data_IF_142353160331
#
_entry.id   IF_142353160331
#
_cell.length_a   1.000
_cell.length_b   1.000
_cell.length_c   1.000
_cell.angle_alpha   90.00
_cell.angle_beta   90.00
_cell.angle_gamma   90.00
#
_symmetry.space_group_name_H-M   'P 1'
#
loop_
_entity.id
_entity.type
_entity.pdbx_description
1 polymer ?
#
# COMPACT_ATOMS: atom_id res chain seq x y z
N UNK A 1 16.55 20.28 34.43
CA UNK A 1 16.85 19.06 34.15
C UNK A 1 15.74 18.20 34.50
N UNK A 2 15.45 17.63 33.63
CA UNK A 2 14.81 16.25 33.06
C UNK A 2 15.07 15.26 32.56
N UNK A 3 15.43 14.03 33.29
CA UNK A 3 16.16 12.76 32.88
C UNK A 3 15.24 12.19 31.64
N UNK A 4 15.53 10.82 30.86
CA UNK A 4 15.04 10.02 30.17
C UNK A 4 14.68 10.11 28.86
N UNK A 5 16.34 9.58 28.74
CA UNK A 5 16.40 9.40 27.24
C UNK A 5 15.34 8.22 26.75
N UNK A 6 14.10 7.79 26.13
CA UNK A 6 13.56 6.78 25.62
C UNK A 6 14.22 6.36 23.92
N UNK A 7 15.29 5.43 24.21
CA UNK A 7 15.94 4.81 23.17
C UNK A 7 14.75 3.81 22.48
N UNK A 8 14.01 4.14 21.43
CA UNK A 8 12.78 3.35 21.03
C UNK A 8 13.88 2.05 20.22
N UNK A 9 13.52 1.02 20.73
CA UNK A 9 14.16 -0.52 20.32
C UNK A 9 12.98 -0.68 19.38
N UNK A 10 13.35 -0.37 18.20
CA UNK A 10 13.02 -0.95 16.47
C UNK A 10 13.15 -2.23 16.80
N UNK A 11 11.51 -2.82 17.24
CA UNK A 11 11.42 -4.01 16.65
C UNK A 11 10.60 -4.21 15.42
N UNK A 12 11.52 -3.97 14.50
CA UNK A 12 11.11 -4.16 13.23
C UNK A 12 10.44 -5.65 12.48
N UNK A 13 9.64 -6.20 12.55
CA UNK A 13 9.23 -7.11 11.60
C UNK A 13 10.00 -7.22 10.98
N UNK A 14 10.58 -8.80 10.52
CA UNK A 14 11.64 -8.84 9.40
C UNK A 14 10.78 -10.01 8.49
N UNK A 15 10.64 -9.56 7.13
CA UNK A 15 9.76 -10.47 6.52
C UNK A 15 11.23 -11.17 6.28
N UNK A 16 11.93 -11.09 6.09
CA UNK A 16 13.18 -12.33 5.81
C UNK A 16 13.10 -13.71 6.44
N UNK A 17 13.24 -13.26 7.75
CA UNK A 17 13.17 -13.89 9.14
C UNK A 17 12.50 -15.01 9.77
N UNK A 18 11.03 -14.42 9.43
CA UNK A 18 9.89 -14.97 9.66
C UNK A 18 8.60 -15.68 8.51
N UNK A 19 9.36 -16.27 7.74
CA UNK A 19 9.27 -17.28 6.73
C UNK A 19 7.94 -18.30 7.27
N UNK A 20 8.35 -18.79 8.63
CA UNK A 20 7.42 -20.14 8.92
C UNK A 20 6.46 -19.50 9.62
N UNK A 21 6.55 -18.19 10.34
CA UNK A 21 5.51 -17.42 11.10
C UNK A 21 4.68 -16.90 10.44
N UNK A 22 4.78 -16.41 8.97
CA UNK A 22 4.37 -15.65 8.39
C UNK A 22 3.28 -16.69 7.29
N UNK A 23 3.77 -18.24 7.30
CA UNK A 23 3.18 -19.20 6.23
C UNK A 23 2.56 -19.85 7.62
N UNK A 24 2.31 -19.61 8.77
CA UNK A 24 1.27 -20.24 9.75
C UNK A 24 0.24 -19.17 10.08
N UNK A 25 -0.14 -17.59 9.77
CA UNK A 25 -0.98 -16.80 10.14
C UNK A 25 -0.93 -16.44 8.32
N UNK A 26 -1.19 -16.50 7.67
CA UNK A 26 -1.92 -16.38 6.65
C UNK A 26 -2.77 -17.53 6.07
N UNK A 27 -4.43 -17.28 6.73
CA UNK A 27 -5.15 -18.09 6.28
C UNK A 27 -5.11 -17.83 4.91
N UNK A 28 -4.71 -19.49 3.95
CA UNK A 28 -4.49 -19.52 2.80
C UNK A 28 -6.12 -19.71 2.22
N UNK A 29 -7.09 -19.09 2.86
CA UNK A 29 -8.28 -19.39 2.38
C UNK A 29 -9.15 -17.75 1.78
N UNK A 30 -8.29 -17.00 2.45
CA UNK A 30 -9.24 -15.71 2.23
C UNK A 30 -8.47 -15.07 0.53
N UNK A 31 -9.21 -14.95 -0.27
CA UNK A 31 -9.48 -14.07 -1.43
C UNK A 31 -9.29 -12.63 -1.36
N UNK A 32 -8.19 -12.45 -1.91
CA UNK A 32 -8.13 -10.91 -3.24
C UNK A 32 -7.94 -10.85 -4.48
N UNK A 33 -8.60 -10.06 -4.86
CA UNK A 33 -8.64 -9.46 -6.00
C UNK A 33 -7.75 -9.40 -7.19
N UNK A 34 -7.97 -10.60 -8.27
CA UNK A 34 -7.00 -10.43 -9.45
C UNK A 34 -6.84 -8.64 -10.23
N UNK A 35 -7.69 -8.07 -9.73
CA UNK A 35 -7.17 -6.14 -9.75
C UNK A 35 -6.14 -6.12 -9.20
N UNK A 36 -5.69 -6.27 -7.74
CA UNK A 36 -4.20 -6.64 -7.03
C UNK A 36 -3.12 -6.93 -8.08
N UNK A 37 -3.39 -8.23 -8.24
CA UNK A 37 -2.10 -8.72 -8.93
C UNK A 37 -1.93 -7.89 -9.90
N UNK A 38 -3.19 -7.84 -11.19
CA UNK A 38 -2.79 -7.12 -12.01
C UNK A 38 -2.05 -5.73 -12.03
N UNK A 39 -2.43 -5.10 -11.08
CA UNK A 39 -1.61 -3.83 -10.78
C UNK A 39 -0.21 -4.03 -10.65
N UNK A 40 0.08 -5.21 -9.72
CA UNK A 40 1.38 -5.75 -9.44
C UNK A 40 2.44 -6.07 -10.89
N UNK A 41 1.52 -6.55 -11.44
CA UNK A 41 2.18 -6.75 -13.04
C UNK A 41 2.44 -5.45 -13.65
N UNK A 42 1.43 -4.54 -14.21
CA UNK A 42 1.75 -3.67 -14.87
C UNK A 42 2.59 -2.39 -13.74
N UNK A 43 2.66 -2.34 -12.21
CA UNK A 43 3.58 -1.52 -11.58
C UNK A 43 5.26 -2.16 -12.31
N UNK A 44 5.56 -3.40 -12.44
CA UNK A 44 6.68 -3.71 -12.83
C UNK A 44 6.92 -3.65 -14.26
N UNK A 45 6.07 -3.87 -14.79
CA UNK A 45 6.33 -3.41 -16.48
C UNK A 45 6.71 -1.64 -16.16
N UNK A 46 5.91 -0.79 -15.74
CA UNK A 46 6.24 0.45 -15.64
C UNK A 46 7.48 0.98 -14.84
N UNK A 47 8.08 0.20 -14.02
CA UNK A 47 9.15 0.52 -13.64
C UNK A 47 10.37 -0.39 -13.98
N UNK A 48 9.86 -1.25 -14.40
CA UNK A 48 11.23 -2.06 -15.23
C UNK A 48 10.59 -2.54 -16.43
N UNK A 49 10.62 -3.84 -16.84
CA UNK A 49 10.27 -4.40 -18.05
C UNK A 49 9.86 -5.81 -18.06
N UNK A 50 9.03 -6.60 -19.22
CA UNK A 50 8.98 -8.12 -19.19
C UNK A 50 9.81 -9.10 -18.81
N UNK A 51 10.58 -8.47 -18.90
CA UNK A 51 12.06 -9.73 -18.67
C UNK A 51 11.98 -9.91 -17.14
N UNK A 52 11.59 -8.51 -16.82
CA UNK A 52 11.61 -8.31 -15.03
C UNK A 52 10.35 -9.19 -14.43
N UNK A 53 9.43 -9.03 -15.15
CA UNK A 53 7.76 -9.78 -14.86
C UNK A 53 8.03 -10.97 -14.78
N UNK A 54 8.62 -11.81 -15.99
CA UNK A 54 8.91 -12.86 -16.61
C UNK A 54 9.76 -13.64 -15.53
N UNK A 55 11.08 -13.47 -14.96
CA UNK A 55 11.77 -14.13 -13.77
C UNK A 55 11.01 -13.80 -12.48
N UNK A 56 9.91 -12.92 -12.03
CA UNK A 56 9.23 -13.10 -10.91
C UNK A 56 8.27 -13.81 -11.24
N UNK A 57 7.35 -14.05 -12.13
CA UNK A 57 6.50 -15.00 -11.87
C UNK A 57 7.46 -16.50 -12.14
N UNK A 58 8.23 -16.71 -13.03
CA UNK A 58 9.54 -17.85 -12.66
C UNK A 58 9.23 -18.26 -11.17
N UNK A 59 9.67 -17.46 -10.47
CA UNK A 59 10.81 -17.42 -9.24
C UNK A 59 9.13 -17.99 -8.38
N UNK A 60 8.02 -16.84 -8.48
CA UNK A 60 7.16 -16.93 -7.67
C UNK A 60 6.24 -18.36 -7.85
N UNK A 61 6.15 -19.54 -8.94
CA UNK A 61 6.31 -20.75 -9.86
C UNK A 61 4.74 -20.29 -10.56
N UNK A 62 4.84 -19.23 -10.95
CA UNK A 62 3.46 -18.89 -11.73
C UNK A 62 3.80 -18.76 -13.37
N UNK A 63 4.93 -19.16 -13.66
CA UNK A 63 5.45 -18.32 -14.98
C UNK A 63 4.36 -18.65 -15.90
N UNK A 64 4.21 -17.14 -16.92
CA UNK A 64 2.98 -17.22 -17.78
C UNK A 64 1.77 -16.54 -17.33
N UNK A 65 1.82 -16.98 -15.97
CA UNK A 65 -0.16 -16.48 -15.54
C UNK A 65 -0.36 -15.20 -15.55
N UNK A 66 -1.38 -14.76 -15.84
CA UNK A 66 -2.29 -13.55 -16.08
C UNK A 66 -3.59 -13.78 -15.49
N UNK A 67 -3.66 -12.38 -14.95
CA UNK A 67 -4.69 -11.89 -13.88
C UNK A 67 -5.67 -11.51 -14.37
N UNK A 68 -6.89 -12.28 -14.35
CA UNK A 68 -8.12 -11.59 -14.04
C UNK A 68 -8.92 -10.93 -13.48
N UNK A 69 -9.36 -9.34 -13.46
CA UNK A 69 -9.38 -8.79 -12.49
C UNK A 69 -10.34 -8.86 -11.89
N UNK A 70 -11.48 -9.56 -12.30
CA UNK A 70 -12.99 -9.80 -11.06
C UNK A 70 -12.61 -11.26 -10.97
N UNK A 71 -11.70 -11.69 -10.76
CA UNK A 71 -11.33 -13.29 -10.25
C UNK A 71 -10.63 -13.11 -8.93
N UNK A 72 -10.98 -14.15 -7.88
CA UNK A 72 -10.73 -14.09 -6.74
C UNK A 72 -9.27 -15.32 -6.61
N UNK A 73 -7.84 -14.52 -5.60
CA UNK A 73 -6.58 -15.54 -5.65
C UNK A 73 -6.60 -15.74 -4.81
N UNK A 74 -6.32 -16.80 -4.11
CA UNK A 74 -5.47 -16.90 -2.22
C UNK A 74 -4.77 -15.48 -2.29
N UNK A 75 -4.55 -15.07 -1.39
CA UNK A 75 -4.08 -13.87 -0.60
C UNK A 75 -2.49 -14.12 -0.84
N UNK A 76 -1.99 -15.78 -0.49
CA UNK A 76 -0.59 -16.13 -0.71
C UNK A 76 0.41 -16.30 -1.79
N UNK A 77 -0.79 -16.23 -3.02
CA UNK A 77 -0.22 -15.82 -4.24
C UNK A 77 0.42 -14.14 -4.50
N UNK A 78 -0.10 -13.23 -3.80
CA UNK A 78 -0.12 -11.88 -3.91
C UNK A 78 1.36 -11.49 -3.25
N UNK A 79 1.32 -12.07 -1.53
CA UNK A 79 2.59 -12.31 -0.85
C UNK A 79 3.50 -12.89 -1.41
N UNK A 80 3.46 -14.15 -2.29
CA UNK A 80 4.04 -14.88 -3.28
C UNK A 80 5.08 -13.83 -4.21
N UNK A 81 4.24 -12.97 -4.84
CA UNK A 81 4.59 -11.88 -5.92
C UNK A 81 5.47 -11.22 -5.43
N UNK A 82 5.37 -10.43 -4.65
CA UNK A 82 5.85 -9.39 -3.51
C UNK A 82 7.44 -10.20 -3.32
N UNK A 83 7.26 -10.98 -2.40
CA UNK A 83 8.96 -11.83 -1.73
C UNK A 83 9.09 -12.29 -2.97
N UNK A 84 8.47 -12.50 -4.35
CA UNK A 84 9.69 -12.99 -5.29
C UNK A 84 10.34 -11.76 -6.51
N UNK A 85 9.23 -10.81 -6.18
CA UNK A 85 9.71 -9.65 -6.52
C UNK A 85 11.40 -8.72 -5.80
N UNK A 86 10.79 -9.05 -4.32
CA UNK A 86 11.82 -8.92 -3.88
C UNK A 86 13.25 -9.34 -3.56
N UNK A 87 13.00 -10.36 -4.08
CA UNK A 87 14.16 -11.55 -4.30
C UNK A 87 14.92 -11.25 -5.76
N UNK A 88 14.07 -11.07 -6.70
CA UNK A 88 14.55 -10.75 -8.27
C UNK A 88 15.22 -9.46 -8.45
N UNK A 89 15.04 -8.32 -7.90
CA UNK A 89 15.12 -6.70 -7.82
C UNK A 89 15.92 -6.95 -6.83
N UNK A 90 16.38 -7.65 -5.69
CA UNK A 90 17.52 -7.18 -4.77
C UNK A 90 16.69 -6.07 -3.94
N UNK A 91 15.45 -6.08 -3.60
CA UNK A 91 15.39 -4.91 -2.86
C UNK A 91 14.03 -5.22 -1.58
N UNK A 92 13.93 -4.76 -0.40
CA UNK A 92 13.58 -5.14 0.65
C UNK A 92 11.89 -5.31 0.11
N UNK A 93 11.21 -6.05 0.60
CA UNK A 93 9.79 -6.30 0.36
C UNK A 93 8.52 -4.90 0.90
N UNK A 94 8.94 -4.31 2.15
CA UNK A 94 8.44 -3.13 2.74
C UNK A 94 8.31 -2.14 1.60
N UNK A 95 10.06 -2.05 0.56
CA UNK A 95 10.47 -0.77 -0.01
C UNK A 95 9.13 -0.88 -1.28
N UNK A 96 9.04 -2.57 -1.85
CA UNK A 96 8.26 -3.26 -3.01
C UNK A 96 6.80 -2.62 -2.64
N UNK A 97 5.93 -3.08 -1.74
CA UNK A 97 4.56 -3.05 -0.94
C UNK A 97 4.36 -0.79 -0.91
N UNK A 98 5.54 -1.01 -0.37
CA UNK A 98 5.41 1.07 -0.48
C UNK A 98 5.30 1.55 -1.47
N UNK A 99 6.38 1.43 -2.58
CA UNK A 99 6.50 1.84 -3.96
C UNK A 99 5.28 1.54 -4.65
N UNK A 100 4.50 -0.06 -4.39
CA UNK A 100 3.19 -0.37 -5.31
C UNK A 100 2.12 0.41 -4.50
N UNK A 101 1.67 0.64 -3.30
CA UNK A 101 1.16 1.53 -2.52
C UNK A 101 0.69 2.76 -3.46
N UNK A 102 1.88 3.52 -3.46
CA UNK A 102 1.83 4.79 -3.93
C UNK A 102 1.72 4.30 -5.81
N UNK A 103 1.99 3.57 -6.17
CA UNK A 103 1.50 3.46 -7.80
C UNK A 103 0.06 3.06 -7.75
N UNK A 104 -0.60 2.37 -6.81
CA UNK A 104 -2.02 1.76 -6.69
C UNK A 104 -3.13 3.14 -6.75
N UNK A 105 -2.61 4.17 -6.47
CA UNK A 105 -3.69 5.16 -6.38
C UNK A 105 -3.49 5.65 -7.23
N UNK A 106 -2.56 5.89 -8.41
CA UNK A 106 -2.18 6.48 -9.99
C UNK A 106 -2.79 5.47 -10.92
N UNK A 107 -2.29 4.35 -10.22
CA UNK A 107 -3.16 2.88 -11.99
C UNK A 107 -4.62 3.10 -11.33
N UNK A 108 -5.57 3.22 -10.15
CA UNK A 108 -7.01 3.43 -10.13
C UNK A 108 -7.50 4.22 -10.54
N UNK A 109 -6.67 5.62 -9.90
CA UNK A 109 -7.33 6.55 -10.63
C UNK A 109 -7.61 7.20 -11.79
N UNK A 110 -6.86 6.09 -12.98
CA UNK A 110 -6.79 6.05 -13.97
C UNK A 110 -7.67 4.95 -14.70
N UNK A 111 -7.32 3.84 -14.15
CA UNK A 111 -8.06 2.66 -14.45
C UNK A 111 -9.62 2.40 -13.75
N UNK A 112 -9.88 3.23 -14.12
CA UNK A 112 -11.85 3.06 -14.04
C UNK A 112 -12.34 3.90 -12.73
N UNK A 113 -11.49 4.06 -11.57
CA UNK A 113 -12.30 4.05 -10.20
C UNK A 113 -12.23 5.88 -10.33
N UNK A 114 -11.43 6.79 -11.42
CA UNK A 114 -10.89 7.67 -10.91
C UNK A 114 -12.50 8.82 -10.43
N UNK A 115 -13.61 9.01 -11.28
CA UNK A 115 -14.35 9.70 -10.15
C UNK A 115 -15.02 8.79 -9.10
N UNK A 116 -14.81 7.89 -8.76
CA UNK A 116 -15.03 7.32 -7.80
C UNK A 116 -14.34 8.34 -6.85
N UNK A 117 -12.78 8.16 -6.65
CA UNK A 117 -11.77 8.61 -6.31
C UNK A 117 -12.19 10.09 -5.69
N UNK A 118 -12.64 11.13 -6.73
CA UNK A 118 -12.87 12.56 -6.88
C UNK A 118 -13.71 12.85 -6.67
N UNK A 119 -15.21 11.64 -5.84
CA UNK A 119 -16.28 11.53 -4.94
C UNK A 119 -15.90 11.52 -3.82
N UNK A 120 -14.32 11.17 -3.28
CA UNK A 120 -14.77 10.68 -2.29
C UNK A 120 -13.71 11.92 -1.27
N UNK A 121 -13.52 13.00 -1.56
CA UNK A 121 -12.77 13.95 -1.20
C UNK A 121 -12.06 14.88 -2.01
N UNK A 122 -12.25 15.89 -1.65
CA UNK A 122 -11.09 17.51 -2.16
C UNK A 122 -9.70 17.61 -1.53
N UNK A 123 -9.62 17.08 -0.37
CA UNK A 123 -8.08 16.84 0.32
C UNK A 123 -8.03 15.61 0.97
N UNK A 124 -6.36 15.82 1.27
CA UNK A 124 -5.96 14.28 1.30
C UNK A 124 -6.62 13.91 2.95
N UNK A 125 -7.04 14.93 3.77
CA UNK A 125 -8.00 14.84 5.21
C UNK A 125 -9.38 14.43 4.50
N UNK A 126 -10.19 14.41 4.00
CA UNK A 126 -11.85 14.08 3.39
C UNK A 126 -11.05 13.02 2.89
N UNK A 127 -10.46 12.64 1.80
CA UNK A 127 -10.11 11.48 1.02
C UNK A 127 -9.92 10.48 2.13
N UNK A 128 -9.13 10.78 2.92
CA UNK A 128 -8.77 9.33 4.36
C UNK A 128 -9.96 9.09 4.76
N UNK A 129 -9.86 10.28 5.29
CA UNK A 129 -12.11 10.25 6.25
C UNK A 129 -13.20 9.42 5.01
N UNK A 130 -12.82 8.92 3.89
CA UNK A 130 -13.73 8.73 3.25
C UNK A 130 -13.49 7.07 2.70
N UNK A 131 -11.98 6.38 3.17
CA UNK A 131 -11.85 5.47 2.52
C UNK A 131 -12.75 4.38 3.17
N UNK A 132 -13.33 4.19 3.61
CA UNK A 132 -14.70 2.72 4.42
C UNK A 132 -15.56 2.66 3.27
N UNK A 133 -15.80 3.87 2.96
CA UNK A 133 -16.87 4.49 2.13
C UNK A 133 -16.81 4.35 0.45
N UNK A 134 -15.85 4.47 0.15
CA UNK A 134 -15.03 4.13 -1.14
C UNK A 134 -14.77 2.69 -1.26
N UNK A 135 -14.67 1.94 -0.57
CA UNK A 135 -14.51 0.58 -0.32
C UNK A 135 -15.91 0.13 -0.18
N UNK A 136 -16.25 0.38 0.74
CA UNK A 136 -18.38 -0.16 0.39
C UNK A 136 -18.30 -0.22 -1.10
N UNK A 137 -18.74 1.44 -1.69
CA UNK A 137 -18.52 1.52 -3.29
C UNK A 137 -18.37 0.81 -4.24
N UNK A 138 -17.14 0.54 -3.61
CA UNK A 138 -16.55 -0.63 -5.07
C UNK A 138 -16.70 -2.32 -4.75
N UNK A 139 -16.96 -2.54 -2.91
CA UNK A 139 -17.79 -4.07 -2.64
C UNK A 139 -18.89 -4.00 -3.98
N UNK A 140 -19.60 -2.97 -4.21
CA UNK A 140 -21.02 -3.28 -4.96
C UNK A 140 -20.55 -4.08 -6.38
N UNK A 141 -19.30 -3.81 -7.06
CA UNK A 141 -18.65 -4.35 -7.51
C UNK A 141 -18.21 -5.55 -7.41
N UNK A 142 -17.78 -6.14 -6.28
CA UNK A 142 -16.74 -7.04 -6.24
C UNK A 142 -17.58 -7.67 -4.78
N UNK A 143 -17.91 -8.68 -5.27
CA UNK A 143 -18.93 -9.51 -3.81
C UNK A 143 -17.79 -10.49 -3.10
N UNK A 144 -17.90 -10.23 -2.11
CA UNK A 144 -17.62 -10.65 -1.18
C UNK A 144 -15.75 -9.98 -0.88
N UNK A 145 -16.08 -8.67 -1.58
CA UNK A 145 -14.40 -7.65 -1.00
C UNK A 145 -14.17 -8.15 0.50
N UNK A 146 -13.30 -8.30 0.80
CA UNK A 146 -12.20 -8.18 1.84
C UNK A 146 -11.81 -6.63 2.14
N UNK A 147 -11.90 -5.47 2.18
CA UNK A 147 -11.95 -4.31 2.25
C UNK A 147 -10.69 -4.27 3.79
N UNK A 148 -9.94 -3.14 3.72
CA UNK A 148 -9.11 -2.91 5.19
C UNK A 148 -10.37 -1.51 5.43
N UNK A 149 -10.10 -1.24 7.24
CA UNK A 149 -11.10 -0.12 7.96
C UNK A 149 -10.22 0.83 7.97
N UNK A 150 -10.58 1.68 8.15
CA UNK A 150 -9.34 3.48 8.41
C UNK A 150 -10.62 4.03 9.17
N UNK A 151 -10.26 3.89 10.23
CA UNK A 151 -11.00 5.31 11.40
C UNK A 151 -9.72 6.46 11.62
N UNK A 152 -10.54 7.64 11.31
CA UNK A 152 -9.60 8.61 11.42
C UNK A 152 -10.29 9.36 12.70
N UNK A 153 -9.18 10.27 13.27
CA UNK A 153 -9.13 10.96 14.46
C UNK A 153 -8.30 11.86 14.62
N UNK A 154 -8.74 13.21 14.36
CA UNK A 154 -8.13 14.78 14.27
C UNK A 154 -7.28 14.43 15.84
N UNK A 155 -5.89 15.02 15.91
CA UNK A 155 -4.88 14.99 16.95
C UNK A 155 -5.21 16.77 16.60
N UNK A 156 -4.62 17.46 15.36
CA UNK A 156 -4.30 18.97 15.68
C UNK A 156 -4.47 19.29 14.66
N UNK A 157 -4.40 20.51 13.94
CA UNK A 157 -4.21 20.93 12.51
C UNK A 157 -3.09 20.23 11.84
N UNK A 158 -3.63 19.58 10.80
CA UNK A 158 -3.06 18.60 9.91
C UNK A 158 -2.34 17.63 10.65
N UNK A 159 -2.89 17.55 11.47
CA UNK A 159 -2.34 16.08 12.26
C UNK A 159 -3.11 15.33 12.13
N UNK A 160 -3.68 13.71 11.69
CA UNK A 160 -4.31 12.93 12.20
C UNK A 160 -3.73 11.86 12.74
N UNK A 161 -4.65 11.08 13.04
CA UNK A 161 -4.43 9.68 14.06
C UNK A 161 -5.57 9.02 13.14
N UNK A 162 -4.39 7.87 12.61
CA UNK A 162 -5.45 7.01 11.63
C UNK A 162 -4.61 5.21 12.26
N UNK A 163 -6.08 4.77 12.76
CA UNK A 163 -6.10 3.40 13.20
C UNK A 163 -6.83 2.95 11.55
N UNK A 164 -5.97 1.86 11.23
CA UNK A 164 -5.86 0.71 10.24
C UNK A 164 -6.31 -0.69 10.28
N UNK A 165 -7.11 -1.02 10.40
CA UNK A 165 -7.57 -2.80 10.42
C UNK A 165 -7.61 -3.34 9.87
N UNK A 166 -6.91 -4.65 9.62
CA UNK A 166 -7.10 -5.42 7.75
C UNK A 166 -6.54 -7.03 8.64
N UNK A 167 -7.28 -8.35 8.48
CA UNK A 167 -7.07 -9.28 8.34
C UNK A 167 -5.60 -9.80 7.85
N UNK A 168 -5.32 -9.42 6.93
CA UNK A 168 -4.25 -9.56 6.15
C UNK A 168 -3.02 -8.64 6.61
N UNK A 169 -1.88 -9.34 7.15
CA UNK A 169 -0.46 -9.30 8.00
C UNK A 169 0.31 -8.17 6.92
N UNK A 170 1.45 -8.06 7.79
CA UNK A 170 2.32 -7.06 6.99
C UNK A 170 2.26 -6.12 5.59
N UNK A 171 1.36 -5.90 5.63
CA UNK A 171 0.53 -4.71 4.68
C UNK A 171 0.80 -2.76 5.02
N UNK A 172 1.53 -2.77 6.56
CA UNK A 172 1.95 -1.55 6.88
C UNK A 172 2.64 -0.86 5.79
N UNK A 173 3.54 -1.36 5.04
CA UNK A 173 4.52 -0.51 4.15
C UNK A 173 3.53 0.15 2.92
N UNK A 174 2.28 -0.98 2.28
CA UNK A 174 1.82 -0.73 1.05
C UNK A 174 0.81 0.66 2.31
N UNK A 175 -0.08 0.41 2.93
CA UNK A 175 -0.60 1.63 3.48
C UNK A 175 0.47 2.97 3.49
N UNK A 176 1.47 3.01 3.74
CA UNK A 176 2.05 4.19 3.95
C UNK A 176 2.14 4.80 1.98
N UNK A 177 2.91 3.87 1.46
CA UNK A 177 2.50 4.16 0.04
C UNK A 177 1.38 4.78 -0.27
N UNK A 178 0.46 4.50 0.03
CA UNK A 178 -0.92 4.36 -0.53
C UNK A 178 -1.58 6.16 0.55
N UNK A 179 -0.75 6.33 1.26
CA UNK A 179 -1.15 8.03 2.31
C UNK A 179 -0.20 8.49 1.22
N UNK A 180 1.40 8.12 0.90
CA UNK A 180 1.92 9.36 -0.20
C UNK A 180 1.35 9.48 -1.35
N UNK A 181 1.00 8.49 -2.34
CA UNK A 181 0.70 8.84 -3.31
C UNK A 181 -1.05 9.72 -3.22
N UNK A 182 -1.84 8.98 -1.99
CA UNK A 182 -3.10 10.22 -1.82
C UNK A 182 -2.37 11.34 -1.26
N UNK A 183 -1.67 12.11 -0.53
CA UNK A 183 -1.21 13.10 -0.25
C UNK A 183 -0.54 14.03 -1.95
N UNK A 184 0.54 13.02 -2.59
CA UNK A 184 0.76 13.70 -3.92
C UNK A 184 -0.45 14.07 -5.02
N UNK A 185 -1.26 12.94 -4.96
CA UNK A 185 -2.77 13.25 -5.97
C UNK A 185 -3.34 15.01 -5.28
N UNK A 186 -3.33 14.93 -3.87
CA UNK A 186 -3.90 16.37 -3.49
C UNK A 186 -2.83 17.43 -3.68
N UNK A 187 -1.17 17.50 -4.49
CA UNK A 187 -0.52 18.34 -4.08
C UNK A 187 0.19 18.56 -3.05
N UNK A 188 0.14 17.50 -1.91
CA UNK A 188 0.42 17.84 -0.44
C UNK A 188 1.56 16.62 -0.60
N UNK A 189 2.67 17.44 1.04
CA UNK A 189 3.56 16.38 1.43
C UNK A 189 2.63 16.02 2.53
N UNK A 190 3.81 14.97 2.90
CA UNK A 190 2.73 14.77 4.53
C UNK A 190 3.98 13.70 4.98
N UNK A 191 4.28 13.56 6.46
CA UNK A 191 4.93 12.43 7.08
C UNK A 191 4.43 11.67 7.98
N UNK A 192 4.69 10.75 8.01
CA UNK A 192 4.02 9.03 9.02
C UNK A 192 4.99 8.78 9.82
N UNK A 193 4.29 8.60 10.65
CA UNK A 193 4.96 8.06 11.76
C UNK A 193 4.11 6.44 12.37
N UNK A 194 4.52 5.53 11.92
CA UNK A 194 3.99 4.07 12.39
C UNK A 194 4.13 4.08 13.94
N UNK A 195 2.93 3.98 14.54
CA UNK A 195 2.96 4.29 16.14
C UNK A 195 2.90 2.83 16.69
N UNK A 196 3.26 1.30 15.83
CA UNK A 196 2.35 -0.02 15.90
C UNK A 196 1.04 -0.27 16.23
N UNK A 197 0.75 -1.12 17.07
CA UNK A 197 -0.87 -1.79 17.11
C UNK A 197 -1.34 -0.78 18.20
N UNK A 198 -2.59 -1.15 17.75
CA UNK A 198 -3.87 -0.42 18.07
C UNK A 198 -4.14 -1.21 19.38
N UNK A 199 -6.00 -1.15 19.75
CA UNK A 199 -6.54 -1.38 20.55
C UNK A 199 -7.19 -3.21 20.10
N UNK A 200 -7.78 -2.63 19.00
CA UNK A 200 -7.46 -4.07 18.44
C UNK A 200 -7.02 -5.16 17.69
N UNK A 201 -7.40 -6.13 17.63
CA UNK A 201 -6.30 -7.37 16.96
C UNK A 201 -5.51 -7.66 15.65
N UNK A 202 -6.01 -6.31 15.14
CA UNK A 202 -5.39 -6.40 13.87
C UNK A 202 -5.35 -4.94 13.39
N UNK A 203 -5.52 -4.01 14.69
CA UNK A 203 -5.31 -2.26 14.64
C UNK A 203 -3.48 -2.24 14.16
N UNK A 204 -3.80 -1.37 13.69
CA UNK A 204 -2.13 -0.11 13.48
C UNK A 204 -2.69 0.90 13.06
N UNK A 205 -1.56 1.91 14.30
CA UNK A 205 -2.24 2.72 14.43
C UNK A 205 -1.07 4.14 13.58
N UNK A 206 -1.57 4.60 12.93
CA UNK A 206 -0.44 6.09 12.36
C UNK A 206 -0.41 7.58 12.70
N UNK A 207 0.32 8.17 12.96
CA UNK A 207 0.38 9.42 12.67
C UNK A 207 0.73 9.92 11.70
N UNK A 208 -0.53 11.10 11.17
CA UNK A 208 0.19 11.93 9.96
C UNK A 208 0.01 13.11 9.52
N UNK A 209 1.09 13.40 9.62
CA UNK A 209 1.06 15.18 9.59
C UNK A 209 1.10 15.95 8.30
N UNK A 210 0.52 16.18 7.71
CA UNK A 210 0.10 17.10 6.36
C UNK A 210 1.15 18.17 6.81
N UNK A 211 2.33 18.64 5.80
CA UNK A 211 3.47 19.30 5.69
C UNK A 211 3.28 20.64 5.31
N UNK A 212 2.54 20.65 4.06
CA UNK A 212 2.18 22.11 3.35
C UNK A 212 0.77 22.05 2.94
N UNK A 213 -0.17 23.39 2.42
CA UNK A 213 -0.89 23.71 1.69
C UNK A 213 -1.13 22.81 0.30
N UNK A 214 -2.08 22.37 0.01
CA UNK A 214 -2.55 21.71 -1.02
C UNK A 214 -2.03 22.65 -2.32
N UNK A 215 -1.18 22.48 -2.97
CA UNK A 215 -1.12 23.00 -3.81
C UNK A 215 -1.51 22.18 -5.85
N UNK A 216 -2.36 23.10 -6.49
CA UNK A 216 -3.20 22.68 -7.68
C UNK A 216 -1.85 22.58 -8.49
N UNK A 217 -0.81 23.20 -8.52
CA UNK A 217 0.36 22.70 -10.18
C UNK A 217 1.10 21.50 -9.05
N UNK A 218 0.98 21.33 -8.34
CA UNK A 218 1.63 20.03 -8.08
C UNK A 218 1.13 18.60 -7.70
N UNK A 219 -0.57 18.32 -7.87
CA UNK A 219 -1.54 17.35 -7.62
C UNK A 219 -1.26 16.72 -8.65
N UNK A 220 -1.28 15.41 -8.69
CA UNK A 220 -1.36 14.69 -9.86
C UNK A 220 -2.78 14.10 -10.36
N UNK A 221 -3.07 14.48 -11.70
CA UNK A 221 -4.73 13.60 -12.12
C UNK A 221 -3.91 12.36 -12.97
N UNK A 222 -2.86 12.25 -13.39
CA UNK A 222 -2.87 11.29 -14.73
C UNK A 222 -1.33 10.96 -13.98
N UNK A 223 -1.46 9.79 -14.74
CA UNK A 223 0.01 8.52 -15.33
C UNK A 223 1.47 9.20 -15.46
N UNK A 224 1.37 10.93 -15.69
CA UNK A 224 2.92 10.96 -16.27
C UNK A 224 3.77 11.51 -14.09
N UNK A 225 3.21 11.15 -13.49
CA UNK A 225 4.15 11.11 -12.25
C UNK A 225 4.52 10.04 -11.85
N UNK A 226 5.70 10.01 -12.68
CA UNK A 226 7.34 9.07 -12.18
C UNK A 226 6.94 8.38 -10.66
N UNK A 227 6.36 7.09 -10.05
CA UNK A 227 6.74 6.92 -9.30
C UNK A 227 7.98 7.15 -8.50
N UNK A 228 8.45 7.51 -7.38
CA UNK A 228 9.93 8.00 -7.15
C UNK A 228 10.64 6.73 -6.69
N UNK A 229 10.38 5.46 -7.18
CA UNK A 229 10.55 4.24 -6.94
C UNK A 229 11.96 4.42 -7.85
N UNK A 230 12.87 5.23 -7.85
CA UNK A 230 14.59 5.05 -8.50
C UNK A 230 14.87 4.39 -6.89
N UNK A 231 15.11 3.17 -7.84
CA UNK A 231 16.32 2.42 -6.54
C UNK A 231 17.56 3.56 -6.23
N UNK A 232 17.42 4.12 -4.89
CA UNK A 232 18.50 3.96 -4.66
C UNK A 232 19.63 2.86 -4.75
N UNK A 233 20.90 3.29 -6.31
CA UNK A 233 21.63 2.29 -6.04
C UNK A 233 22.16 1.87 -4.83
N UNK A 234 22.04 0.71 -4.09
CA UNK A 234 23.32 0.27 -2.55
C UNK A 234 24.41 0.04 -3.40
N UNK A 235 25.24 1.13 -3.50
CA UNK A 235 26.76 0.99 -3.75
C UNK A 235 27.28 -0.19 -3.69
N UNK A 236 28.00 -0.58 -4.02
CA UNK A 236 28.69 -2.14 -3.85
C UNK A 236 29.38 -2.70 -3.11
#
# INVERSE_FOLDING_TARGET
MFPGSFAAQHHGFNLKSDRATLATSINRRSPMYGLINKAIHDFVLDQFDQATWDRITERAGIPGKVFEPMEQYPDAETYTLVASASDVLNMDPEDILSGFGHYWVIYTGIHGYGDLMKSSGSSFEEFVSNLDQLHTRVGLAFNDLKPPSFKIKREDVGTLLVTYTSERPGLVPLVEGLFHGLAERFGQSIEIEHLGPGQGEHDELFRITVLEEPDPDKAIDSVTAGCPFTPDAKTE
#
